data_IF_961883944079
#
_entry.id   IF_961883944079
#
_cell.length_a   1.000
_cell.length_b   1.000
_cell.length_c   1.000
_cell.angle_alpha   90.00
_cell.angle_beta   90.00
_cell.angle_gamma   90.00
#
_symmetry.space_group_name_H-M   'P 1'
#
loop_
_entity.id
_entity.type
_entity.pdbx_description
1 polymer ?
#
# COMPACT_ATOMS: atom_id res chain seq x y z
N UNK A 1 43.28 -7.81 -12.49
CA UNK A 1 41.94 -6.99 -11.74
C UNK A 1 42.15 -7.73 -10.21
N UNK A 2 42.42 -6.47 -9.92
CA UNK A 2 42.26 -6.64 -8.22
C UNK A 2 41.16 -6.82 -7.71
N UNK A 3 40.64 -8.02 -6.74
CA UNK A 3 39.37 -8.30 -6.33
C UNK A 3 39.19 -7.04 -4.98
N UNK A 4 38.90 -6.40 -5.15
CA UNK A 4 38.58 -5.32 -3.61
C UNK A 4 37.79 -6.42 -2.87
N UNK A 5 38.34 -6.88 -1.99
CA UNK A 5 37.86 -7.52 -0.66
C UNK A 5 37.64 -6.97 0.71
N UNK A 6 36.74 -6.52 0.82
CA UNK A 6 35.79 -5.87 1.97
C UNK A 6 37.04 -6.29 3.41
N UNK A 7 37.26 -5.46 4.18
CA UNK A 7 37.80 -5.89 5.36
C UNK A 7 36.68 -6.55 6.30
N UNK A 8 37.39 -7.18 7.21
CA UNK A 8 36.55 -7.85 8.13
C UNK A 8 35.24 -7.28 8.91
N UNK A 9 36.26 -5.94 9.77
CA UNK A 9 35.73 -5.55 10.01
C UNK A 9 33.82 -4.11 9.87
N UNK A 10 34.41 -4.08 8.16
CA UNK A 10 33.48 -3.56 7.59
C UNK A 10 31.92 -4.22 7.26
N UNK A 11 32.87 -5.53 6.83
CA UNK A 11 31.38 -6.38 6.48
C UNK A 11 31.07 -6.82 7.52
N UNK A 12 31.47 -6.70 8.79
CA UNK A 12 30.51 -7.02 9.96
C UNK A 12 29.24 -5.66 10.25
N UNK A 13 30.05 -4.57 9.75
CA UNK A 13 29.49 -3.12 10.36
C UNK A 13 28.21 -2.97 9.00
N UNK A 14 28.61 -3.86 7.77
CA UNK A 14 27.53 -3.79 6.99
C UNK A 14 26.51 -4.88 7.34
N UNK A 15 26.63 -6.16 7.71
CA UNK A 15 25.95 -6.81 8.35
C UNK A 15 24.98 -6.74 9.60
N UNK A 16 25.72 -5.77 10.40
CA UNK A 16 24.89 -5.07 11.58
C UNK A 16 23.73 -4.37 11.10
N UNK A 17 24.31 -3.20 10.57
CA UNK A 17 23.45 -2.28 9.33
C UNK A 17 22.34 -2.69 8.41
N UNK A 18 22.60 -3.52 7.90
CA UNK A 18 21.54 -4.07 7.15
C UNK A 18 20.53 -5.21 7.79
N UNK A 19 20.92 -5.66 9.05
CA UNK A 19 20.19 -6.54 9.87
C UNK A 19 19.00 -5.52 10.71
N UNK A 20 19.74 -4.39 11.21
CA UNK A 20 19.42 -3.60 12.01
C UNK A 20 18.07 -2.73 11.30
N UNK A 21 18.35 -2.09 9.90
CA UNK A 21 17.51 -1.30 9.29
C UNK A 21 15.87 -2.30 8.64
N UNK A 22 16.64 -3.70 8.53
CA UNK A 22 15.96 -4.65 7.93
C UNK A 22 14.71 -4.81 8.99
N UNK A 23 14.76 -5.06 10.30
CA UNK A 23 13.85 -4.71 11.54
C UNK A 23 13.34 -3.85 11.79
N UNK A 24 13.87 -2.71 11.68
CA UNK A 24 13.65 -0.98 12.00
C UNK A 24 12.01 -1.20 10.70
N UNK A 25 12.42 -1.49 9.62
CA UNK A 25 11.24 -1.16 8.21
C UNK A 25 10.14 -2.30 8.92
N UNK A 26 10.72 -3.63 9.48
CA UNK A 26 9.76 -4.81 9.32
C UNK A 26 8.73 -4.23 10.60
N UNK A 27 9.14 -3.35 12.07
CA UNK A 27 8.70 -2.94 13.09
C UNK A 27 7.84 -1.49 12.35
N UNK A 28 8.10 -1.05 11.66
CA UNK A 28 7.28 0.50 11.36
C UNK A 28 6.06 0.00 10.34
N UNK A 29 6.48 -1.17 9.70
CA UNK A 29 5.33 -1.67 9.00
C UNK A 29 4.19 -2.77 10.14
N UNK A 30 4.30 -3.35 10.19
CA UNK A 30 4.26 -3.92 12.21
C UNK A 30 3.04 -3.01 12.45
N UNK A 31 3.67 -1.54 13.20
CA UNK A 31 3.03 -1.22 14.04
C UNK A 31 2.00 -0.25 13.19
N UNK A 32 2.01 0.06 11.89
CA UNK A 32 1.37 0.95 11.16
C UNK A 32 1.91 2.45 11.35
N UNK A 33 2.99 3.01 11.07
CA UNK A 33 3.98 3.70 11.36
C UNK A 33 3.44 5.30 10.63
N UNK A 34 2.28 5.84 10.47
CA UNK A 34 1.98 6.50 9.73
C UNK A 34 3.30 7.33 8.49
N UNK A 35 4.10 8.42 9.82
CA UNK A 35 4.92 8.68 9.73
C UNK A 35 5.91 8.57 8.66
N UNK A 36 6.52 6.76 9.18
CA UNK A 36 7.41 6.17 8.15
C UNK A 36 6.96 5.87 6.91
N UNK A 37 5.57 5.64 7.02
CA UNK A 37 4.92 5.61 5.35
C UNK A 37 4.92 6.86 4.76
N UNK A 38 4.56 8.00 5.25
CA UNK A 38 4.63 9.49 4.94
C UNK A 38 6.21 9.98 3.85
N UNK A 39 7.24 9.56 5.08
CA UNK A 39 8.50 10.01 5.02
C UNK A 39 9.53 9.49 3.97
N UNK A 40 9.47 7.88 4.56
CA UNK A 40 10.12 6.93 3.73
C UNK A 40 9.66 6.10 2.98
N UNK A 41 8.54 5.40 3.58
CA UNK A 41 8.33 4.43 2.42
C UNK A 41 7.30 5.42 0.94
N UNK A 42 6.98 5.81 0.72
CA UNK A 42 6.22 6.71 -0.07
C UNK A 42 6.89 7.80 -0.92
N UNK A 43 8.16 7.92 -0.78
CA UNK A 43 8.82 9.09 -1.03
C UNK A 43 9.48 7.82 -2.56
N UNK A 44 10.04 6.55 -1.29
CA UNK A 44 10.49 5.43 -1.83
C UNK A 44 10.03 4.31 -2.98
N UNK A 45 8.91 4.62 -2.58
CA UNK A 45 8.18 3.64 -4.13
C UNK A 45 7.50 4.28 -5.28
N UNK A 46 7.70 6.12 -4.80
CA UNK A 46 7.17 6.99 -5.65
C UNK A 46 8.21 6.98 -7.63
N UNK A 47 9.61 6.32 -6.64
CA UNK A 47 10.52 6.29 -7.98
C UNK A 47 10.39 5.30 -8.79
N UNK A 48 9.60 4.54 -8.55
CA UNK A 48 8.96 3.76 -9.55
C UNK A 48 7.65 3.72 -10.07
N UNK A 49 7.77 3.15 -11.35
CA UNK A 49 6.29 3.21 -12.03
C UNK A 49 4.80 2.74 -11.40
N UNK A 50 3.77 3.66 -12.01
CA UNK A 50 2.55 3.67 -10.71
C UNK A 50 2.26 2.40 -10.91
N UNK A 51 1.86 1.97 -12.21
CA UNK A 51 0.98 0.54 -11.89
C UNK A 51 1.63 -0.49 -11.50
N UNK A 52 2.87 -0.53 -11.81
CA UNK A 52 3.93 -1.53 -10.66
C UNK A 52 3.50 -1.36 -9.68
N UNK A 53 3.54 -0.34 -9.21
CA UNK A 53 3.70 -0.11 -7.66
C UNK A 53 1.94 -0.54 -6.88
N UNK A 54 1.29 -0.02 -7.68
CA UNK A 54 -0.30 -0.33 -7.47
C UNK A 54 -0.11 -1.72 -7.55
N UNK A 55 0.28 -2.35 -9.07
CA UNK A 55 -0.06 -4.14 -8.40
C UNK A 55 0.69 -4.45 -7.40
N UNK A 56 1.67 -4.23 -6.64
CA UNK A 56 2.45 -4.81 -5.88
C UNK A 56 1.63 -4.57 -4.48
N UNK A 57 1.01 -3.27 -4.63
CA UNK A 57 0.51 -3.32 -3.22
C UNK A 57 -1.19 -3.84 -2.99
N UNK A 58 -1.67 -3.95 -4.36
CA UNK A 58 -2.19 -5.03 -4.32
C UNK A 58 -2.16 -6.65 -4.21
N UNK A 59 -1.23 -6.95 -4.54
CA UNK A 59 -0.37 -7.94 -4.04
C UNK A 59 -0.33 -8.28 -2.37
N UNK A 60 0.79 -7.40 -2.29
CA UNK A 60 0.99 -7.19 -0.23
C UNK A 60 -0.36 -6.98 0.12
N UNK A 61 -1.00 -6.73 -0.10
CA UNK A 61 -2.38 -6.92 0.52
C UNK A 61 -3.24 -8.11 0.72
N UNK A 62 -3.37 -8.51 -0.83
CA UNK A 62 -3.82 -9.89 -0.55
C UNK A 62 -2.86 -10.87 0.18
N UNK A 63 -1.91 -10.40 0.43
CA UNK A 63 -1.67 -11.80 1.17
C UNK A 63 -1.45 -11.39 2.79
N UNK A 64 -1.80 -10.08 3.16
CA UNK A 64 -1.85 -9.42 4.81
C UNK A 64 -0.51 -9.15 4.90
N UNK A 65 0.35 -8.53 4.17
CA UNK A 65 1.73 -8.06 4.36
C UNK A 65 1.80 -6.88 4.30
N UNK A 66 0.89 -6.03 4.82
CA UNK A 66 0.35 -4.53 4.52
C UNK A 66 -0.39 -4.54 6.37
N UNK A 67 0.34 -3.17 7.41
CA UNK A 67 -0.66 -2.84 8.33
C UNK A 67 -1.87 -3.02 8.71
N UNK A 68 -2.82 -3.89 9.20
CA UNK A 68 -3.79 -3.99 10.09
C UNK A 68 -4.51 -2.70 10.77
N UNK A 69 -5.64 -2.19 10.78
CA UNK A 69 -6.21 -1.44 11.92
C UNK A 69 -6.29 -1.97 12.88
N UNK A 70 -5.54 -1.54 13.88
CA UNK A 70 -5.84 -2.00 15.27
C UNK A 70 -7.04 -1.08 16.31
N UNK A 71 -7.74 -0.09 15.36
CA UNK A 71 -8.45 1.17 16.45
C UNK A 71 -10.14 0.67 16.30
N UNK A 72 -10.78 0.73 17.10
CA UNK A 72 -11.63 0.45 17.62
C UNK A 72 -12.47 1.97 17.02
N UNK A 73 -13.83 1.72 15.95
CA UNK A 73 -14.84 2.69 15.44
C UNK A 73 -15.06 3.37 16.22
N UNK A 74 -15.12 4.54 16.60
CA UNK A 74 -16.00 5.69 17.20
C UNK A 74 -17.79 5.53 17.14
N UNK A 75 -18.59 5.13 17.80
CA UNK A 75 -19.95 5.31 17.49
C UNK A 75 -20.09 6.14 16.73
N UNK A 76 -19.76 7.58 17.69
CA UNK A 76 -20.12 8.74 16.23
C UNK A 76 -19.99 8.72 15.12
N UNK A 77 -19.23 7.67 14.64
CA UNK A 77 -19.12 7.54 12.97
C UNK A 77 -20.05 6.71 12.09
N UNK A 78 -20.57 5.91 13.19
CA UNK A 78 -21.78 5.26 12.37
C UNK A 78 -22.91 5.90 11.40
N UNK A 79 -22.79 5.43 10.19
CA UNK A 79 -22.99 6.18 9.42
C UNK A 79 -24.59 4.85 8.63
N UNK A 80 -25.60 5.25 8.32
CA UNK A 80 -26.83 4.45 7.68
C UNK A 80 -27.33 4.91 6.61
N UNK A 81 -27.36 3.92 5.52
CA UNK A 81 -27.63 4.78 3.64
C UNK A 81 -27.87 3.14 3.01
N UNK A 82 -29.17 3.29 2.79
CA UNK A 82 -30.04 2.24 2.04
C UNK A 82 -30.35 1.13 2.54
N UNK A 83 -30.37 1.25 3.74
CA UNK A 83 -31.10 -0.05 5.01
C UNK A 83 -29.72 -0.69 5.28
N UNK A 84 -28.17 0.03 4.72
CA UNK A 84 -26.67 -0.61 5.43
C UNK A 84 -26.41 0.38 6.55
N UNK A 85 -25.83 -0.36 7.94
CA UNK A 85 -24.91 0.27 8.11
C UNK A 85 -23.17 0.14 7.91
N UNK A 86 -22.40 1.27 7.92
CA UNK A 86 -21.53 1.33 7.92
C UNK A 86 -20.66 2.32 9.38
N UNK A 87 -19.76 0.96 9.86
CA UNK A 87 -18.83 1.54 11.21
C UNK A 87 -17.95 2.86 10.84
N UNK A 88 -17.80 3.58 10.09
CA UNK A 88 -17.21 4.75 9.35
C UNK A 88 -17.84 5.17 7.91
N UNK A 89 -18.35 6.32 7.52
CA UNK A 89 -18.40 7.13 6.55
C UNK A 89 -16.99 7.19 5.71
N UNK A 90 -15.72 6.86 5.81
CA UNK A 90 -14.77 6.84 5.01
C UNK A 90 -14.73 5.30 4.36
N UNK A 91 -14.82 5.21 3.00
CA UNK A 91 -14.89 4.15 2.23
C UNK A 91 -13.62 3.95 1.02
N UNK A 92 -13.32 2.87 0.23
CA UNK A 92 -12.18 2.84 -0.70
C UNK A 92 -12.94 3.03 -1.88
N UNK A 93 -12.67 3.81 -2.82
CA UNK A 93 -13.46 3.96 -3.75
C UNK A 93 -12.79 3.15 -5.41
N UNK A 94 -13.86 2.68 -6.33
CA UNK A 94 -13.34 2.00 -7.28
C UNK A 94 -12.48 2.35 -8.31
N UNK A 95 -11.98 1.65 -8.84
CA UNK A 95 -10.40 1.88 -9.84
C UNK A 95 -9.57 1.36 -8.57
N UNK A 96 -9.41 1.16 -7.65
CA UNK A 96 -8.22 0.21 -6.94
C UNK A 96 -8.39 -1.04 -7.10
N UNK A 97 -9.28 -1.66 -6.62
CA UNK A 97 -9.63 -3.59 -6.41
C UNK A 97 -10.03 -3.68 -7.62
N UNK A 98 -9.35 -3.56 -9.16
CA UNK A 98 -10.38 -3.69 -10.42
C UNK A 98 -11.04 -5.26 -10.61
N UNK A 99 -10.20 -6.22 -9.58
CA UNK A 99 -10.38 -7.72 -10.12
C UNK A 99 -10.93 -8.38 -8.73
N UNK A 100 -11.15 -7.25 -7.91
CA UNK A 100 -11.67 -8.08 -6.42
C UNK A 100 -10.36 -9.43 -5.89
N UNK A 101 -9.31 -8.91 -6.10
CA UNK A 101 -8.22 -9.67 -5.66
C UNK A 101 -7.67 -9.51 -3.87
N UNK A 102 -7.61 -8.15 -3.36
CA UNK A 102 -7.65 -7.60 -1.93
C UNK A 102 -8.61 -7.60 -0.83
N UNK A 103 -9.81 -7.98 -1.38
CA UNK A 103 -10.88 -7.37 -0.43
C UNK A 103 -10.76 -7.85 0.61
N UNK A 104 -10.46 -9.07 1.41
CA UNK A 104 -10.23 -9.24 2.92
C UNK A 104 -9.45 -8.38 3.46
N UNK A 105 -8.11 -8.36 2.56
CA UNK A 105 -6.77 -7.60 3.25
C UNK A 105 -7.34 -6.35 3.56
N UNK A 106 -7.71 -5.48 2.70
CA UNK A 106 -8.24 -4.23 2.56
C UNK A 106 -9.24 -3.59 3.18
N UNK A 107 -10.33 -4.87 3.34
CA UNK A 107 -11.59 -4.88 4.82
C UNK A 107 -10.76 -4.65 6.43
N UNK A 108 -9.64 -4.73 6.63
CA UNK A 108 -8.85 -4.65 7.28
C UNK A 108 -7.71 -3.47 7.79
N UNK A 109 -8.09 -2.15 6.44
CA UNK A 109 -7.61 -1.11 6.72
C UNK A 109 -8.47 0.03 7.79
N UNK A 110 -9.85 -0.50 7.81
CA UNK A 110 -10.71 0.37 8.92
C UNK A 110 -11.73 1.01 7.94
N UNK A 111 -11.84 0.58 6.71
CA UNK A 111 -12.67 1.43 5.67
C UNK A 111 -14.35 0.66 5.95
N UNK A 112 -15.23 1.35 6.04
CA UNK A 112 -17.01 1.27 6.63
C UNK A 112 -18.00 0.51 4.96
N UNK A 113 -16.66 0.62 4.07
CA UNK A 113 -16.77 0.03 2.37
C UNK A 113 -15.71 0.02 1.23
N UNK A 114 -16.31 -0.98 0.75
CA UNK A 114 -15.22 -0.99 -0.63
C UNK A 114 -15.79 -1.26 -1.72
N UNK A 115 -15.09 -0.17 -2.57
CA UNK A 115 -16.25 -0.43 -4.04
C UNK A 115 -15.36 -1.05 -4.82
N UNK A 116 -15.49 -2.41 -5.93
CA UNK A 116 -14.68 -2.80 -6.69
C UNK A 116 -15.04 -2.35 -8.17
N UNK A 117 -14.18 -3.02 -8.49
CA UNK A 117 -14.27 -2.56 -9.85
C UNK A 117 -13.34 -1.73 -10.25
N UNK A 118 -13.62 -0.50 -12.07
CA UNK A 118 -14.97 -1.08 -12.30
C UNK A 118 -14.52 -2.41 -13.38
N UNK A 119 -16.00 -3.48 -13.57
CA UNK A 119 -15.80 -4.18 -13.74
C UNK A 119 -16.29 -4.19 -15.02
N UNK A 120 -16.05 -4.80 -16.75
CA UNK A 120 -16.96 -4.96 -17.80
C UNK A 120 -17.00 -6.42 -17.93
N UNK A 121 -18.48 -6.71 -19.06
CA UNK A 121 -18.64 -8.23 -19.23
C UNK A 121 -17.54 -9.17 -19.61
N UNK A 122 -16.77 -8.22 -20.50
CA UNK A 122 -15.84 -9.50 -21.23
C UNK A 122 -14.30 -9.02 -20.85
N UNK A 123 -13.19 -9.21 -20.64
CA UNK A 123 -11.62 -8.83 -20.04
C UNK A 123 -11.16 -7.92 -21.00
N UNK A 124 -10.86 -7.16 -20.38
CA UNK A 124 -10.02 -6.06 -21.11
C UNK A 124 -8.76 -5.68 -20.65
N UNK A 125 -7.74 -5.93 -22.10
CA UNK A 125 -6.49 -4.97 -21.70
C UNK A 125 -6.21 -3.84 -20.95
N UNK A 126 -7.29 -2.75 -21.64
CA UNK A 126 -7.18 -1.55 -21.22
C UNK A 126 -6.12 -0.51 -22.16
N UNK A 127 -5.96 0.44 -22.09
CA UNK A 127 -5.26 1.86 -22.85
C UNK A 127 -3.41 0.84 -23.11
N UNK A 128 -2.60 1.70 -24.05
CA UNK A 128 -1.41 1.47 -23.78
C UNK A 128 -0.48 2.24 -22.77
N UNK A 129 0.77 1.03 -22.49
CA UNK A 129 1.05 1.62 -21.03
C UNK A 129 2.49 2.43 -21.26
N UNK A 130 2.40 3.55 -20.77
CA UNK A 130 2.25 4.04 -19.17
C UNK A 130 0.88 5.04 -19.38
N UNK A 131 0.35 4.69 -18.30
CA UNK A 131 -1.18 4.99 -18.41
C UNK A 131 -1.41 5.71 -17.40
N UNK A 132 -0.98 5.68 -16.21
CA UNK A 132 -0.98 6.35 -14.86
C UNK A 132 0.43 7.10 -14.67
N UNK A 133 -0.09 8.66 -13.78
CA UNK A 133 1.30 9.25 -13.64
C UNK A 133 0.54 10.20 -12.44
N UNK A 134 2.00 9.72 -11.55
CA UNK A 134 1.52 10.74 -10.21
C UNK A 134 1.97 12.05 -10.49
N UNK A 135 1.52 13.54 -9.88
CA UNK A 135 1.91 14.55 -9.62
C UNK A 135 1.72 14.93 -8.39
N UNK A 136 2.98 14.72 -7.72
CA UNK A 136 3.31 14.64 -6.51
C UNK A 136 3.05 16.09 -5.62
N UNK A 137 3.64 16.83 -6.43
CA UNK A 137 3.53 18.46 -5.75
C UNK A 137 2.21 18.88 -5.64
N UNK A 138 1.06 18.26 -6.80
CA UNK A 138 -0.32 18.90 -6.84
C UNK A 138 -1.20 17.59 -6.07
N UNK A 139 -0.61 16.38 -5.57
CA UNK A 139 -1.23 15.65 -4.81
C UNK A 139 -2.07 14.70 -5.65
N UNK A 140 -1.92 14.83 -6.93
CA UNK A 140 -2.91 14.48 -7.91
C UNK A 140 -2.49 13.10 -8.97
N UNK A 141 -3.22 12.32 -9.17
CA UNK A 141 -3.05 11.53 -10.40
C UNK A 141 -4.10 11.25 -11.37
N UNK A 142 -3.49 11.44 -12.79
CA UNK A 142 -4.18 11.27 -13.62
C UNK A 142 -3.92 9.73 -14.58
N UNK A 143 -4.98 9.22 -14.60
CA UNK A 143 -5.39 7.74 -15.28
C UNK A 143 -6.17 7.45 -16.64
#
# INVERSE_FOLDING_TARGET
MKRFRLSPKLRGALKTWTGGGLIFVGMNIYWGSERFYENVLMPFFRLFDAENVHRLSILLTKYNLVPQMKRVDDPILHTKLWNHEFKTPIGLAAGFDKNGEAIEGLSKFGFGFIEIGTVTPKAQYGNEKPRVFRLVEDRAVIN
#
